data_IF_721392989342
#
_entry.id   IF_721392989342
#
_cell.length_a   1.000
_cell.length_b   1.000
_cell.length_c   1.000
_cell.angle_alpha   90.00
_cell.angle_beta   90.00
_cell.angle_gamma   90.00
#
_symmetry.space_group_name_H-M   'P 1'
#
loop_
_entity.id
_entity.type
_entity.pdbx_description
1 polymer ?
#
# COMPACT_ATOMS: atom_id res chain seq x y z
N UNK A 1 6.51 14.37 4.14
CA UNK A 1 6.37 13.28 3.17
C UNK A 1 5.94 12.13 3.25
N UNK A 2 4.79 11.92 2.87
CA UNK A 2 3.13 10.16 2.73
C UNK A 2 3.34 10.45 1.65
N UNK A 3 3.55 9.02 1.28
CA UNK A 3 2.94 8.22 -0.17
C UNK A 3 1.87 8.10 0.71
N UNK A 4 0.34 7.61 -0.15
CA UNK A 4 -0.95 7.29 0.01
C UNK A 4 -1.15 5.74 -0.60
N UNK A 5 -0.95 4.99 0.65
CA UNK A 5 -1.23 3.73 0.09
C UNK A 5 -3.07 3.63 -0.25
N UNK A 6 -3.55 3.07 -1.24
CA UNK A 6 -4.91 2.71 -1.67
C UNK A 6 -4.98 0.95 -2.04
N UNK A 7 -6.14 0.83 -1.15
CA UNK A 7 -5.97 -0.49 -1.07
C UNK A 7 -7.29 -0.97 -1.60
N UNK A 8 -7.69 -1.68 -2.93
CA UNK A 8 -8.72 -1.61 -3.56
C UNK A 8 -9.49 -3.27 -3.36
N UNK A 9 -10.62 -3.25 -2.53
CA UNK A 9 -11.64 -4.18 -2.16
C UNK A 9 -11.12 -4.90 -1.87
N UNK A 10 -10.28 -5.11 -0.53
CA UNK A 10 -9.63 -5.70 -0.06
C UNK A 10 -10.10 -6.68 1.39
N UNK A 11 -10.33 -7.64 0.82
CA UNK A 11 -10.49 -9.20 1.66
C UNK A 11 -10.76 -9.46 3.17
N UNK A 12 -9.12 -9.28 3.76
CA UNK A 12 -8.60 -10.09 4.71
C UNK A 12 -8.68 -9.07 5.90
N UNK A 13 -9.53 -8.31 6.97
CA UNK A 13 -9.01 -7.61 8.29
C UNK A 13 -7.42 -7.56 9.22
N UNK A 14 -6.92 -8.66 8.77
CA UNK A 14 -5.98 -9.18 9.47
C UNK A 14 -4.27 -8.31 8.54
N UNK A 15 -4.74 -8.32 7.37
CA UNK A 15 -3.86 -7.42 6.54
C UNK A 15 -4.27 -6.06 6.67
N UNK A 16 -5.43 -5.56 6.20
CA UNK A 16 -5.92 -4.32 6.54
C UNK A 16 -5.00 -3.43 8.05
N UNK A 17 -5.06 -4.25 8.97
CA UNK A 17 -3.92 -4.45 10.30
C UNK A 17 -3.01 -4.31 10.24
N UNK A 18 -2.18 -4.53 9.66
CA UNK A 18 -1.11 -4.80 9.69
C UNK A 18 -0.26 -3.79 8.56
N UNK A 19 -1.04 -3.31 7.61
CA UNK A 19 -1.16 -2.11 6.48
C UNK A 19 -1.47 -0.82 7.77
N UNK A 20 -2.14 -0.63 8.12
CA UNK A 20 -2.58 0.22 9.14
C UNK A 20 -1.00 0.51 10.07
N UNK A 21 -0.75 -0.45 10.73
CA UNK A 21 0.80 -0.36 11.35
C UNK A 21 1.57 0.31 10.31
N UNK A 22 1.77 -0.28 8.90
CA UNK A 22 3.14 0.42 8.17
C UNK A 22 3.08 1.95 7.96
N UNK A 23 1.66 1.96 7.48
CA UNK A 23 1.31 3.10 7.44
C UNK A 23 1.46 4.24 8.43
N UNK A 24 1.44 4.02 9.88
CA UNK A 24 1.46 4.58 10.79
C UNK A 24 3.12 4.98 11.08
N UNK A 25 3.76 4.22 11.25
CA UNK A 25 5.40 4.29 11.29
C UNK A 25 5.84 4.68 10.46
N UNK A 26 4.98 4.95 8.88
CA UNK A 26 5.68 5.70 8.05
C UNK A 26 5.48 6.98 7.71
N UNK A 27 4.39 7.54 8.45
CA UNK A 27 3.17 8.88 8.56
C UNK A 27 2.58 8.67 6.61
N UNK A 28 2.51 7.22 6.42
CA UNK A 28 1.81 7.51 5.00
C UNK A 28 0.46 7.39 4.85
N UNK A 29 -0.37 8.09 4.55
CA UNK A 29 -2.16 7.60 4.29
C UNK A 29 -2.41 6.47 3.49
N UNK A 30 -3.53 6.00 4.30
CA UNK A 30 -4.65 5.12 3.97
C UNK A 30 -6.01 5.49 3.53
N UNK A 31 -5.77 5.12 1.98
CA UNK A 31 -7.47 4.75 1.65
C UNK A 31 -7.54 3.68 0.53
N UNK A 32 -8.97 2.72 1.39
CA UNK A 32 -9.77 1.90 1.29
C UNK A 32 -10.67 2.02 0.31
N UNK A 33 -10.80 1.67 -1.01
CA UNK A 33 -11.99 1.49 -2.02
C UNK A 33 -13.00 0.32 -1.57
N UNK A 34 -14.14 0.94 -1.68
CA UNK A 34 -15.00 -0.38 -1.02
C UNK A 34 -15.60 -1.34 -2.37
N UNK A 35 -15.99 -2.45 -2.29
CA UNK A 35 -16.89 -2.77 -1.17
C UNK A 35 -15.49 -3.42 -0.01
N UNK A 36 -15.16 -3.38 1.10
CA UNK A 36 -14.69 -4.11 1.78
C UNK A 36 -14.93 -5.52 2.48
N UNK A 37 -14.52 -6.60 1.96
CA UNK A 37 -14.75 -7.64 2.72
C UNK A 37 -14.78 -8.18 4.39
N UNK A 38 -14.67 -7.15 4.85
CA UNK A 38 -14.51 -7.19 6.47
C UNK A 38 -15.43 -5.44 7.33
N UNK A 39 -15.87 -5.78 8.29
CA UNK A 39 -16.52 -5.15 9.04
C UNK A 39 -15.26 -4.41 9.71
N UNK A 40 -15.17 -2.61 9.43
CA UNK A 40 -13.86 -1.84 10.40
C UNK A 40 -14.87 -1.80 11.67
N UNK A 41 -15.07 -2.42 12.74
CA UNK A 41 -15.62 -2.31 14.42
C UNK A 41 -14.64 -1.85 15.13
N UNK A 42 -14.96 -0.99 16.07
CA UNK A 42 -13.71 -0.78 17.68
C UNK A 42 -13.41 -2.25 18.07
N UNK A 43 -14.10 -3.04 17.84
CA UNK A 43 -13.84 -4.57 18.31
C UNK A 43 -12.82 -5.31 17.49
N UNK A 44 -12.76 -5.13 16.19
CA UNK A 44 -11.83 -5.71 15.12
C UNK A 44 -10.89 -4.85 15.42
N UNK A 45 -10.79 -3.45 15.42
CA UNK A 45 -9.73 -2.79 15.45
C UNK A 45 -8.59 -2.94 16.56
N UNK A 46 -9.37 -3.03 18.14
CA UNK A 46 -8.73 -3.74 19.33
C UNK A 46 -8.12 -4.79 19.43
N UNK A 47 -8.71 -6.07 18.38
CA UNK A 47 -8.26 -7.57 18.89
C UNK A 47 -6.98 -7.78 17.28
N UNK A 48 -7.13 -6.52 16.31
CA UNK A 48 -5.91 -6.31 15.69
C UNK A 48 -4.52 -6.27 16.32
N UNK A 49 -4.54 -5.42 17.40
CA UNK A 49 -3.48 -4.10 18.36
C UNK A 49 -3.34 -2.93 17.41
N UNK A 50 -4.81 -2.50 16.99
CA UNK A 50 -4.63 -1.64 15.87
C UNK A 50 -4.82 0.15 16.78
N UNK A 51 -3.95 0.03 18.32
CA UNK A 51 -3.47 1.14 18.69
C UNK A 51 -3.27 2.69 17.53
N UNK A 52 -2.88 2.17 16.44
CA UNK A 52 -2.25 2.84 15.74
C UNK A 52 -3.43 3.92 14.78
N UNK A 53 -4.56 3.29 14.79
CA UNK A 53 -5.88 3.38 14.15
C UNK A 53 -5.90 5.32 14.32
N UNK A 54 -5.63 5.77 15.51
CA UNK A 54 -6.11 6.88 15.74
C UNK A 54 -5.06 7.99 15.13
N UNK A 55 -3.40 7.46 14.67
CA UNK A 55 -2.27 8.52 13.81
C UNK A 55 -2.87 7.78 12.71
N UNK A 56 -3.60 7.44 11.94
CA UNK A 56 -3.58 7.34 10.44
C UNK A 56 -4.74 8.64 9.78
N UNK A 57 -4.73 9.15 8.75
CA UNK A 57 -4.82 9.49 7.73
C UNK A 57 -5.82 8.50 6.77
N UNK A 58 -6.96 8.12 7.22
CA UNK A 58 -7.80 7.12 6.56
C UNK A 58 -8.51 7.87 5.60
N UNK A 59 -9.18 7.29 4.44
CA UNK A 59 -9.98 7.70 3.98
C UNK A 59 -10.98 6.70 3.02
N UNK A 60 -12.02 6.37 2.78
CA UNK A 60 -13.03 5.51 2.29
C UNK A 60 -13.86 6.23 0.85
N UNK A 61 -13.84 5.20 -0.30
CA UNK A 61 -13.76 6.00 -1.11
C UNK A 61 -15.23 4.56 -2.04
N UNK A 62 -15.89 5.07 -2.91
CA UNK A 62 -16.67 3.92 -3.46
C UNK A 62 -16.50 3.38 -4.66
N UNK A 63 -15.47 4.01 -4.96
CA UNK A 63 -14.83 2.82 -6.68
C UNK A 63 -13.04 3.46 -6.88
N UNK A 64 -12.49 2.79 -7.58
CA UNK A 64 -11.02 3.34 -7.90
C UNK A 64 -11.36 4.34 -8.68
N UNK A 65 -12.16 4.25 -9.63
CA UNK A 65 -12.44 5.42 -10.47
C UNK A 65 -12.28 7.07 -9.86
N UNK A 66 -12.66 6.59 -8.40
CA UNK A 66 -13.11 8.26 -7.65
C UNK A 66 -12.27 8.73 -7.26
N UNK A 67 -11.25 7.81 -6.96
CA UNK A 67 -10.03 7.94 -6.71
C UNK A 67 -8.65 8.46 -7.11
N UNK A 68 -9.11 7.95 -8.60
CA UNK A 68 -7.73 8.25 -9.67
C UNK A 68 -8.74 9.73 -10.28
N UNK A 69 -10.33 9.80 -10.46
CA UNK A 69 -10.68 11.41 -11.39
C UNK A 69 -9.87 12.35 -10.12
N UNK A 70 -9.63 12.07 -8.76
CA UNK A 70 -9.78 13.32 -7.79
C UNK A 70 -7.84 13.84 -7.64
N UNK A 71 -7.37 12.49 -7.59
CA UNK A 71 -6.06 12.80 -7.39
C UNK A 71 -4.88 12.22 -8.77
N UNK A 72 -5.46 12.01 -9.73
CA UNK A 72 -4.47 11.50 -10.42
C UNK A 72 -3.88 12.50 -11.54
N UNK A 73 -2.51 12.66 -11.61
CA UNK A 73 -2.29 13.82 -12.35
C UNK A 73 -1.43 13.21 -13.78
N UNK A 74 -1.28 11.75 -13.91
CA UNK A 74 -0.79 11.15 -14.87
C UNK A 74 0.80 10.05 -14.73
N UNK A 75 1.51 10.69 -13.78
CA UNK A 75 2.84 10.04 -13.47
C UNK A 75 2.87 9.77 -11.93
N UNK A 76 1.65 10.04 -10.90
CA UNK A 76 1.81 10.12 -9.48
C UNK A 76 1.41 8.63 -8.85
N UNK A 77 0.43 7.36 -9.61
CA UNK A 77 0.51 6.40 -9.39
C UNK A 77 1.03 5.23 -9.73
N UNK A 78 1.51 4.18 -8.94
CA UNK A 78 1.69 3.03 -8.88
C UNK A 78 0.97 1.58 -8.96
N UNK A 79 0.94 1.05 -10.11
CA UNK A 79 0.05 -0.17 -9.31
C UNK A 79 0.62 -1.13 -9.27
N UNK A 80 0.67 -2.24 -8.05
CA UNK A 80 1.22 -3.60 -8.10
C UNK A 80 0.52 -4.24 -8.39
N UNK A 81 1.13 -5.13 -9.48
CA UNK A 81 0.47 -6.30 -9.92
C UNK A 81 1.68 -7.29 -10.74
N UNK A 82 1.56 -8.33 -10.14
CA UNK A 82 2.35 -9.73 -10.93
C UNK A 82 2.45 -9.77 -12.20
N UNK A 83 1.77 -9.26 -13.04
CA UNK A 83 1.42 -8.77 -14.32
C UNK A 83 2.15 -7.90 -15.08
N UNK A 84 2.68 -6.81 -14.46
CA UNK A 84 4.08 -6.23 -14.41
C UNK A 84 4.73 -6.54 -15.27
N UNK A 85 5.93 -5.19 -16.23
CA UNK A 85 6.86 -5.37 -16.83
C UNK A 85 8.25 -4.50 -16.02
N UNK A 86 7.61 -4.11 -15.35
CA UNK A 86 8.55 -3.20 -14.68
C UNK A 86 8.79 -3.53 -13.20
N UNK A 87 9.96 -3.98 -12.56
CA UNK A 87 10.11 -4.15 -11.34
C UNK A 87 10.42 -2.90 -10.59
N UNK A 88 9.33 -3.30 -9.15
CA UNK A 88 9.30 -1.96 -8.39
C UNK A 88 10.06 -1.21 -7.77
N UNK A 89 11.22 -1.68 -7.54
CA UNK A 89 12.83 -1.21 -7.35
C UNK A 89 13.45 -0.39 -8.71
N UNK A 90 12.59 -0.61 -9.96
CA UNK A 90 13.47 0.18 -11.14
C UNK A 90 12.19 1.37 -11.07
N UNK A 91 11.49 1.84 -10.47
CA UNK A 91 10.63 2.24 -10.81
C UNK A 91 11.27 3.88 -9.80
N UNK A 92 10.65 5.01 -10.48
CA UNK A 92 11.52 6.33 -9.58
C UNK A 92 10.00 7.10 -9.19
N UNK A 93 10.06 6.62 -7.26
CA UNK A 93 9.18 6.82 -7.02
C UNK A 93 9.34 8.54 -6.42
N UNK A 94 8.48 9.23 -6.02
CA UNK A 94 8.00 10.70 -5.60
C UNK A 94 7.50 10.75 -4.38
N UNK A 95 7.87 12.09 -3.76
CA UNK A 95 7.20 12.02 -1.98
C UNK A 95 5.58 12.37 -2.77
N UNK A 96 4.85 12.01 -1.81
CA UNK A 96 3.13 12.11 -2.75
C UNK A 96 2.54 10.61 -3.19
N UNK A 97 3.33 9.89 -3.74
CA UNK A 97 3.01 8.89 -4.81
C UNK A 97 2.12 8.13 -4.38
N UNK A 98 1.24 7.65 -5.15
CA UNK A 98 -0.07 6.71 -4.34
C UNK A 98 0.66 5.37 -5.01
N UNK A 99 0.70 4.60 -3.85
CA UNK A 99 1.16 2.82 -4.42
C UNK A 99 -0.68 2.08 -3.99
N UNK A 100 -0.93 1.53 -5.49
CA UNK A 100 -1.85 1.28 -5.52
C UNK A 100 -2.42 -0.54 -5.51
N UNK A 101 -2.75 -1.41 -4.17
CA UNK A 101 -2.58 -3.07 -4.53
C UNK A 101 -3.98 -3.01 -4.73
N UNK A 102 -4.78 -3.88 -5.19
CA UNK A 102 -5.54 -4.73 -5.14
C UNK A 102 -6.17 -6.01 -4.30
N UNK A 103 -7.62 -6.54 -4.05
CA UNK A 103 -7.71 -7.40 -3.30
C UNK A 103 -6.54 -9.07 -3.22
N UNK A 104 -6.77 -9.53 -2.35
CA UNK A 104 -5.82 -10.91 -2.07
C UNK A 104 -6.08 -11.89 -3.20
N UNK A 105 -7.31 -12.26 -2.86
CA UNK A 105 -7.30 -13.30 -4.11
C UNK A 105 -7.22 -12.63 -5.92
N UNK A 106 -7.43 -11.62 -6.25
CA UNK A 106 -7.56 -11.44 -7.64
C UNK A 106 -6.85 -10.34 -7.92
N UNK A 107 -5.97 -9.41 -6.93
CA UNK A 107 -5.12 -8.04 -7.53
C UNK A 107 -6.35 -7.18 -8.13
N UNK A 108 -5.35 -6.15 -8.87
CA UNK A 108 -6.24 -5.09 -9.57
C UNK A 108 -7.09 -5.53 -10.51
N UNK A 109 -8.29 -5.23 -10.88
CA UNK A 109 -8.68 -5.25 -12.35
C UNK A 109 -8.42 -5.18 -13.41
N UNK A 110 -8.02 -6.16 -14.48
CA UNK A 110 -7.16 -6.50 -15.53
C UNK A 110 -7.88 -4.91 -16.68
N UNK A 111 -8.37 -4.37 -16.54
CA UNK A 111 -8.78 -3.47 -17.49
C UNK A 111 -7.87 -2.28 -17.01
N UNK A 112 -7.75 -2.31 -15.51
CA UNK A 112 -7.33 -0.74 -14.82
C UNK A 112 -5.96 -1.18 -15.27
N UNK A 113 -5.24 -2.41 -15.16
CA UNK A 113 -3.79 -2.67 -15.61
C UNK A 113 -3.57 -2.24 -16.81
N UNK A 114 -4.32 -2.96 -18.16
CA UNK A 114 -4.00 -2.80 -19.23
C UNK A 114 -4.27 -1.00 -19.70
N UNK A 115 -5.12 -0.39 -19.04
CA UNK A 115 -5.07 1.52 -19.30
C UNK A 115 -3.51 2.16 -18.40
N UNK A 116 -3.21 1.32 -17.60
CA UNK A 116 -2.11 2.04 -16.72
C UNK A 116 -0.58 1.27 -17.05
N UNK A 117 -0.64 0.46 -17.56
CA UNK A 117 0.54 -0.50 -17.91
C UNK A 117 1.67 0.12 -17.66
N UNK A 118 1.79 0.99 -18.20
CA UNK A 118 3.53 1.66 -18.22
C UNK A 118 3.79 2.05 -16.84
N UNK A 119 2.46 2.28 -15.77
CA UNK A 119 2.65 2.62 -14.09
C UNK A 119 2.71 1.20 -13.17
N UNK A 120 2.11 -0.06 -14.28
CA UNK A 120 2.41 -1.26 -13.32
C UNK A 120 4.15 -1.19 -12.76
N UNK A 121 3.98 -1.90 -11.49
CA UNK A 121 5.10 -2.63 -10.81
C UNK A 121 4.82 -3.83 -10.61
N UNK A 122 5.79 -4.85 -10.48
CA UNK A 122 5.63 -6.44 -9.54
C UNK A 122 6.94 -5.55 -8.70
N UNK A 123 6.46 -7.26 -7.61
CA UNK A 123 7.59 -7.56 -6.54
C UNK A 123 8.33 -8.65 -7.07
N UNK A 124 9.51 -8.95 -7.79
CA UNK A 124 10.28 -9.97 -8.32
C UNK A 124 9.72 -11.32 -7.07
N UNK A 125 9.69 -12.20 -7.78
CA UNK A 125 9.29 -13.49 -6.90
C UNK A 125 9.55 -14.63 -7.06
N UNK A 126 10.37 -16.05 -7.20
CA UNK A 126 11.10 -17.02 -7.85
C UNK A 126 9.94 -18.00 -8.11
N UNK A 127 9.83 -18.21 -9.65
CA UNK A 127 8.77 -19.08 -10.23
C UNK A 127 7.51 -18.57 -9.92
N UNK A 128 6.55 -19.85 -10.58
CA UNK A 128 5.44 -20.29 -10.08
C UNK A 128 4.86 -20.48 -8.73
N UNK A 129 5.22 -19.51 -7.85
CA UNK A 129 4.76 -19.75 -5.95
C UNK A 129 3.71 -18.45 -6.16
N UNK A 130 2.99 -18.96 -5.25
CA UNK A 130 1.66 -18.19 -5.11
C UNK A 130 2.51 -16.76 -4.67
N UNK A 131 1.75 -15.56 -5.25
CA UNK A 131 2.01 -13.84 -4.47
C UNK A 131 2.04 -13.66 -2.97
N UNK A 132 3.28 -12.49 -2.23
CA UNK A 132 2.84 -12.27 -1.19
C UNK A 132 1.94 -12.49 -0.41
N UNK A 133 1.86 -12.21 0.61
CA UNK A 133 0.67 -11.30 1.54
C UNK A 133 0.44 -9.68 1.09
N UNK A 134 -0.71 -9.57 1.35
CA UNK A 134 -0.99 -7.96 0.92
C UNK A 134 0.18 -6.91 1.37
N UNK A 135 -0.39 -7.49 3.13
CA UNK A 135 0.25 -6.92 4.18
C UNK A 135 2.17 -6.67 3.67
N UNK A 136 2.60 -7.71 3.79
CA UNK A 136 4.10 -7.37 2.99
C UNK A 136 4.27 -6.81 1.79
N UNK A 137 3.58 -7.29 0.68
CA UNK A 137 3.64 -6.15 -0.35
C UNK A 137 3.77 -5.05 -0.41
N UNK A 138 2.54 -4.51 0.50
CA UNK A 138 2.63 -3.02 0.72
C UNK A 138 3.72 -2.51 1.34
N UNK A 139 4.31 -3.42 2.80
CA UNK A 139 5.43 -3.08 3.39
C UNK A 139 6.61 -2.57 2.57
N UNK A 140 6.99 -3.66 1.52
CA UNK A 140 7.78 -3.08 0.42
C UNK A 140 8.25 -2.35 -0.35
N UNK A 141 6.76 -2.31 -0.88
CA UNK A 141 6.21 -0.68 -1.63
C UNK A 141 7.16 0.38 -1.27
N UNK A 142 6.09 0.35 0.47
CA UNK A 142 6.29 1.64 1.06
C UNK A 142 7.74 1.73 1.42
N UNK A 143 8.84 0.48 1.96
CA UNK A 143 10.07 0.80 2.07
C UNK A 143 10.78 0.93 0.97
N UNK A 144 10.71 0.85 -0.19
CA UNK A 144 11.38 0.63 -1.30
C UNK A 144 11.26 2.00 -1.81
N UNK A 145 9.70 2.71 -1.66
CA UNK A 145 9.60 4.10 -1.96
C UNK A 145 10.52 5.38 -0.90
N UNK A 146 10.55 4.82 0.18
CA UNK A 146 11.36 5.59 1.08
C UNK A 146 12.53 5.35 1.41
N UNK A 147 12.97 4.21 0.71
CA UNK A 147 14.41 4.13 0.57
C UNK A 147 15.37 4.95 -0.93
N UNK A 148 14.24 4.80 -2.32
CA UNK A 148 14.64 6.15 -2.96
C UNK A 148 14.73 7.37 -2.54
N UNK A 149 13.82 8.14 -1.52
CA UNK A 149 14.05 9.18 -1.03
C UNK A 149 15.37 9.50 -0.11
N UNK A 150 16.05 8.19 0.59
CA UNK A 150 16.86 8.32 1.51
C UNK A 150 16.21 8.43 2.82
N UNK A 151 14.89 7.89 3.30
CA UNK A 151 14.51 8.01 4.62
C UNK A 151 14.51 9.20 5.21
N UNK A 152 13.75 10.51 5.22
CA UNK A 152 13.70 11.56 5.24
C UNK A 152 13.14 11.66 6.94
N UNK A 153 13.69 12.30 7.82
CA UNK A 153 12.98 12.71 9.03
C UNK A 153 12.56 11.04 9.54
N UNK A 154 13.14 9.88 9.34
CA UNK A 154 13.41 8.69 9.36
C UNK A 154 14.67 8.70 11.11
N UNK A 155 14.36 8.01 11.84
CA UNK A 155 15.12 7.54 13.03
C UNK A 155 15.74 6.38 12.04
N UNK A 156 17.19 6.59 11.21
CA UNK A 156 18.26 5.60 11.02
C UNK A 156 18.77 4.83 11.85
N UNK A 157 19.37 5.31 13.09
CA UNK A 157 20.26 4.77 14.25
C UNK A 157 19.31 3.85 15.40
N UNK A 158 19.78 3.30 15.79
CA UNK A 158 19.37 2.21 16.54
C UNK A 158 20.38 1.67 17.79
N UNK A 159 20.13 1.88 19.04
CA UNK A 159 20.81 1.63 20.26
C UNK A 159 20.48 0.47 21.07
N UNK A 160 21.55 -0.43 21.45
CA UNK A 160 21.12 -1.76 22.36
C UNK A 160 21.21 -1.36 23.77
N UNK A 161 20.28 -0.83 24.63
CA UNK A 161 20.74 -0.57 26.01
C UNK A 161 21.63 -1.70 26.66
N UNK A 162 22.55 -0.98 27.29
CA UNK A 162 23.67 -1.08 28.22
C UNK A 162 22.81 -1.81 29.47
N UNK A 163 22.49 -2.97 29.85
CA UNK A 163 21.98 -3.24 30.85
C UNK A 163 22.66 -2.87 32.57
#
# INVERSE_FOLDING_TARGET
MAFTIVLVEPEIPQNAGNIARTCAVTGSKLIFVRPLGFEITDKHLKRAGLDYWKYLDISYYDSIKEVMDKFYTGDNFWFFSTKSKIIHSEAKFKDGDFLVFGKETKGLPEDLLKEHYDECVRIPMMGNLRSLNLSNSVCTGVYEALRQLGYPGFKTEGEIPEN
#
